data_IF_388059985941
#
_entry.id   IF_388059985941
#
_cell.length_a   1.000
_cell.length_b   1.000
_cell.length_c   1.000
_cell.angle_alpha   90.00
_cell.angle_beta   90.00
_cell.angle_gamma   90.00
#
_symmetry.space_group_name_H-M   'P 1'
#
loop_
_entity.id
_entity.type
_entity.pdbx_description
1 polymer ?
#
# COMPACT_ATOMS: atom_id res chain seq x y z
N UNK A 1 18.74 11.43 13.10
CA UNK A 1 19.21 10.78 12.39
C UNK A 1 18.43 9.33 12.58
N UNK A 2 18.78 8.15 13.39
CA UNK A 2 18.19 7.22 13.14
C UNK A 2 16.35 7.01 13.06
N UNK A 3 16.06 8.44 13.44
CA UNK A 3 14.55 8.07 13.77
C UNK A 3 13.87 8.91 11.90
N UNK A 4 14.47 9.38 11.58
CA UNK A 4 14.83 10.29 10.00
C UNK A 4 14.78 9.13 9.47
N UNK A 5 16.03 8.02 9.50
CA UNK A 5 16.30 7.03 8.56
C UNK A 5 15.10 5.66 8.76
N UNK A 6 14.67 5.88 9.62
CA UNK A 6 13.38 4.12 10.21
C UNK A 6 12.48 4.89 8.98
N UNK A 7 11.79 6.02 8.78
CA UNK A 7 10.94 6.76 8.12
C UNK A 7 11.04 6.91 7.16
N UNK A 8 12.04 6.71 6.15
CA UNK A 8 12.92 6.70 4.80
C UNK A 8 12.72 5.29 4.37
N UNK A 9 13.26 4.48 5.16
CA UNK A 9 13.15 2.97 4.66
C UNK A 9 11.43 2.39 5.04
N UNK A 10 11.06 2.96 5.77
CA UNK A 10 9.43 2.54 5.59
C UNK A 10 8.37 2.85 4.41
N UNK A 11 8.81 4.43 4.19
CA UNK A 11 8.45 5.17 3.05
C UNK A 11 8.90 4.02 1.39
N UNK A 12 10.16 4.00 1.85
CA UNK A 12 10.91 3.58 0.69
C UNK A 12 10.47 1.87 0.47
N UNK A 13 9.89 0.98 1.35
CA UNK A 13 9.00 -0.23 1.56
C UNK A 13 7.70 0.21 0.58
N UNK A 14 7.31 1.16 1.31
CA UNK A 14 5.98 1.12 0.56
C UNK A 14 6.09 2.08 -1.53
N UNK A 15 6.90 2.52 -1.27
CA UNK A 15 7.18 2.87 -2.73
C UNK A 15 7.55 1.68 -3.65
N UNK A 16 8.13 0.89 -3.02
CA UNK A 16 8.72 -0.60 -3.42
C UNK A 16 7.41 -1.23 -4.16
N UNK A 17 6.72 -1.49 -3.10
CA UNK A 17 5.53 -2.28 -2.84
C UNK A 17 4.66 -1.11 -3.93
N UNK A 18 4.17 -0.34 -4.04
CA UNK A 18 3.44 0.58 -5.42
C UNK A 18 3.66 0.18 -6.68
N UNK A 19 5.05 0.48 -6.47
CA UNK A 19 5.76 0.32 -8.17
C UNK A 19 5.42 -1.53 -8.61
N UNK A 20 6.22 -2.28 -7.35
CA UNK A 20 5.47 -3.80 -7.95
C UNK A 20 4.33 -3.80 -7.51
N UNK A 21 3.08 -3.33 -7.40
CA UNK A 21 1.74 -3.25 -7.72
C UNK A 21 1.27 -3.52 -9.07
N UNK A 22 1.93 -2.00 -9.71
CA UNK A 22 1.76 -1.30 -10.97
C UNK A 22 2.02 -2.18 -12.09
N UNK A 23 3.86 -2.37 -11.88
CA UNK A 23 4.12 -3.45 -12.41
C UNK A 23 3.47 -4.46 -12.73
N UNK A 24 3.27 -5.36 -11.64
CA UNK A 24 3.00 -6.67 -11.77
C UNK A 24 1.21 -6.89 -12.32
N UNK A 25 0.78 -5.51 -12.06
CA UNK A 25 -0.68 -5.78 -12.90
C UNK A 25 -0.42 -5.17 -14.07
N UNK A 26 0.54 -4.70 -14.70
CA UNK A 26 0.89 -4.35 -16.32
C UNK A 26 1.52 -5.54 -17.22
N UNK A 27 2.84 -6.07 -16.26
CA UNK A 27 3.43 -7.09 -16.84
C UNK A 27 3.48 -8.02 -16.76
N UNK A 28 2.69 -9.06 -15.30
CA UNK A 28 2.70 -9.98 -15.02
C UNK A 28 1.43 -10.41 -14.53
N UNK A 29 1.32 -11.79 -14.43
CA UNK A 29 0.40 -12.47 -14.21
C UNK A 29 0.39 -12.59 -12.45
N UNK A 30 0.70 -12.55 -11.70
CA UNK A 30 1.52 -12.73 -10.01
C UNK A 30 0.21 -12.28 -9.30
N UNK A 31 -1.04 -10.85 -9.71
CA UNK A 31 -2.17 -11.00 -9.32
C UNK A 31 -3.02 -11.40 -9.83
N UNK A 32 -3.07 -12.35 -10.77
CA UNK A 32 -4.16 -13.21 -11.49
C UNK A 32 -4.60 -14.70 -10.64
N UNK A 33 -5.55 -14.67 -10.98
CA UNK A 33 -6.31 -16.04 -10.34
C UNK A 33 -6.22 -17.06 -11.09
N UNK A 34 -5.39 -18.13 -10.14
CA UNK A 34 -4.78 -18.86 -10.69
C UNK A 34 -5.31 -20.14 -11.71
N UNK A 35 -6.92 -19.99 -10.98
CA UNK A 35 -8.28 -20.58 -11.99
C UNK A 35 -8.43 -19.55 -13.22
N UNK A 36 -8.11 -20.36 -14.37
CA UNK A 36 -8.23 -19.62 -15.67
C UNK A 36 -9.78 -19.47 -16.14
N UNK A 37 -10.67 -20.37 -15.69
CA UNK A 37 -12.20 -20.39 -15.93
C UNK A 37 -12.68 -19.85 -15.51
N UNK A 38 -11.93 -18.83 -14.21
CA UNK A 38 -12.34 -17.89 -13.18
C UNK A 38 -12.13 -16.32 -13.83
N UNK A 39 -10.56 -16.54 -14.53
CA UNK A 39 -10.20 -15.21 -15.50
C UNK A 39 -11.38 -14.97 -16.78
N UNK A 40 -11.39 -16.10 -17.39
CA UNK A 40 -12.48 -16.00 -18.74
C UNK A 40 -14.02 -15.55 -18.18
N UNK A 41 -14.56 -15.98 -16.59
CA UNK A 41 -15.63 -15.94 -16.00
C UNK A 41 -15.83 -14.04 -15.57
N UNK A 42 -14.47 -13.41 -15.43
CA UNK A 42 -14.21 -12.08 -14.65
C UNK A 42 -14.52 -11.32 -15.80
N UNK A 43 -14.04 -11.71 -17.25
CA UNK A 43 -14.24 -10.56 -18.37
C UNK A 43 -15.35 -11.00 -18.75
N UNK A 44 -16.23 -11.51 -18.65
CA UNK A 44 -17.44 -11.84 -19.43
C UNK A 44 -18.43 -11.36 -18.10
N UNK A 45 -18.16 -11.15 -16.89
CA UNK A 45 -18.90 -10.50 -16.19
C UNK A 45 -19.27 -9.31 -15.74
N UNK A 46 -20.39 -8.53 -15.86
CA UNK A 46 -20.36 -7.03 -15.64
C UNK A 46 -20.56 -6.67 -14.31
N UNK A 47 -20.13 -5.67 -13.85
CA UNK A 47 -20.24 -5.24 -12.41
C UNK A 47 -22.11 -4.72 -12.30
N UNK A 48 -22.61 -5.16 -11.38
CA UNK A 48 -23.69 -3.98 -10.92
C UNK A 48 -23.80 -2.94 -11.03
N UNK A 49 -22.96 -2.19 -10.35
CA UNK A 49 -22.83 -0.93 -10.29
C UNK A 49 -22.50 -0.14 -11.82
N UNK A 50 -21.95 -0.60 -12.20
CA UNK A 50 -21.85 0.11 -14.12
C UNK A 50 -21.64 -1.50 -14.78
N UNK A 51 -22.93 -1.13 -15.47
CA UNK A 51 -23.41 -1.88 -16.60
C UNK A 51 -22.07 -2.40 -17.57
N UNK A 52 -20.99 -1.25 -17.51
CA UNK A 52 -20.06 -1.42 -18.57
C UNK A 52 -18.46 -1.85 -18.55
N UNK A 53 -18.35 -1.83 -17.43
CA UNK A 53 -17.23 -2.37 -16.47
C UNK A 53 -17.66 -3.66 -16.26
N UNK A 54 -16.67 -4.71 -16.93
CA UNK A 54 -16.23 -6.32 -16.48
C UNK A 54 -15.72 -6.19 -15.31
N UNK A 55 -16.06 -7.45 -14.33
CA UNK A 55 -15.10 -7.89 -13.25
C UNK A 55 -13.39 -7.79 -13.04
N UNK A 56 -13.29 -8.41 -14.27
CA UNK A 56 -11.88 -8.25 -15.15
C UNK A 56 -11.29 -6.65 -15.12
N UNK A 57 -11.87 -6.01 -15.35
CA UNK A 57 -11.61 -4.43 -15.44
C UNK A 57 -11.21 -3.92 -14.34
N UNK A 58 -12.08 -4.02 -13.66
CA UNK A 58 -12.34 -3.19 -12.29
C UNK A 58 -11.28 -4.09 -11.36
N UNK A 59 -11.02 -5.09 -11.23
CA UNK A 59 -9.87 -5.70 -10.76
C UNK A 59 -8.49 -5.44 -11.07
N UNK A 60 -8.42 -5.19 -12.51
CA UNK A 60 -7.35 -4.46 -12.88
C UNK A 60 -7.23 -3.22 -12.80
N UNK A 61 -7.94 -2.27 -12.35
CA UNK A 61 -8.31 -0.80 -12.22
C UNK A 61 -7.90 -1.08 -10.73
N UNK A 62 -8.42 -1.76 -9.74
CA UNK A 62 -7.92 -1.89 -8.60
C UNK A 62 -6.74 -1.89 -8.30
N UNK A 63 -6.07 -2.87 -8.41
CA UNK A 63 -4.62 -3.28 -8.52
C UNK A 63 -3.91 -2.33 -8.67
N UNK A 64 -4.20 -1.44 -10.02
CA UNK A 64 -3.29 -0.18 -10.45
C UNK A 64 -3.63 1.07 -9.80
N UNK A 65 -4.58 0.96 -8.99
CA UNK A 65 -5.17 2.60 -7.82
C UNK A 65 -4.28 1.77 -6.72
N UNK A 66 -4.53 0.89 -6.39
CA UNK A 66 -3.76 0.65 -5.18
C UNK A 66 -2.32 0.40 -5.23
N UNK A 67 -1.71 0.44 -6.50
CA UNK A 67 -0.24 0.65 -6.43
C UNK A 67 0.16 1.77 -6.24
N UNK A 68 -0.55 3.02 -7.14
CA UNK A 68 -0.67 4.15 -7.26
C UNK A 68 -0.81 4.70 -5.49
N UNK A 69 -1.47 4.60 -4.94
CA UNK A 69 -2.02 5.24 -3.63
C UNK A 69 -0.81 4.94 -3.05
N UNK A 70 -0.43 3.58 -3.14
CA UNK A 70 0.96 3.29 -2.20
C UNK A 70 2.16 3.94 -2.52
N UNK A 71 2.22 4.06 -3.94
CA UNK A 71 3.72 4.82 -4.11
C UNK A 71 3.67 6.49 -4.00
N UNK A 72 2.57 6.72 -3.97
CA UNK A 72 2.18 8.58 -3.83
C UNK A 72 2.92 8.47 -2.50
N UNK A 73 1.71 7.63 -1.59
CA UNK A 73 2.01 7.93 -0.14
C UNK A 73 3.19 8.01 0.67
N UNK A 74 4.02 6.76 -0.40
CA UNK A 74 5.40 6.49 0.04
C UNK A 74 6.29 7.41 -0.69
N UNK A 75 5.73 8.44 -1.24
CA UNK A 75 7.17 9.19 -2.15
C UNK A 75 6.89 10.57 -0.88
N UNK A 76 5.22 10.55 -0.91
CA UNK A 76 5.51 11.53 0.19
C UNK A 76 6.20 11.35 1.21
N UNK A 77 6.08 10.58 2.06
CA UNK A 77 6.25 10.15 3.54
C UNK A 77 7.71 10.56 3.12
N UNK A 78 8.31 9.72 2.10
CA UNK A 78 9.77 10.39 2.34
C UNK A 78 10.55 11.60 1.79
N UNK A 79 9.41 12.11 1.10
CA UNK A 79 10.19 13.42 1.00
C UNK A 79 9.93 14.51 2.17
N UNK A 80 8.99 14.16 3.23
CA UNK A 80 8.39 14.99 4.28
C UNK A 80 9.95 14.57 4.97
N UNK A 81 10.22 13.38 5.19
CA UNK A 81 11.35 12.76 5.89
C UNK A 81 12.48 13.44 5.79
N UNK A 82 13.19 13.59 4.41
CA UNK A 82 14.03 14.03 3.60
C UNK A 82 14.36 15.18 4.16
N UNK A 83 13.16 16.23 3.32
CA UNK A 83 13.35 17.94 3.72
C UNK A 83 12.82 18.53 5.05
N UNK A 84 11.74 18.14 5.69
CA UNK A 84 11.16 18.78 6.95
C UNK A 84 11.01 17.53 7.71
N UNK A 85 11.62 17.41 8.66
CA UNK A 85 11.25 16.31 9.77
C UNK A 85 10.79 16.76 10.43
N UNK A 86 10.95 17.93 10.92
CA UNK A 86 10.22 18.53 11.78
C UNK A 86 8.41 18.44 11.67
N UNK A 87 8.24 18.65 11.10
CA UNK A 87 6.44 18.44 10.27
C UNK A 87 5.86 16.67 10.86
N UNK A 88 7.16 15.61 10.66
CA UNK A 88 6.69 14.28 11.14
C UNK A 88 7.28 14.38 12.60
N UNK A 89 7.28 15.23 13.14
CA UNK A 89 8.16 14.84 14.63
C UNK A 89 6.74 14.76 15.49
N UNK A 90 6.87 13.67 16.34
CA UNK A 90 6.01 13.44 17.51
C UNK A 90 4.59 12.95 16.76
N UNK A 91 4.12 13.07 17.49
CA UNK A 91 2.17 12.79 17.22
C UNK A 91 1.77 13.94 16.86
N UNK A 92 1.92 14.18 15.50
CA UNK A 92 1.28 15.24 14.63
C UNK A 92 -0.02 14.24 14.22
N UNK A 93 -1.48 15.51 13.24
CA UNK A 93 -2.04 14.16 12.93
C UNK A 93 -1.98 13.54 11.77
N UNK A 94 -0.77 14.18 11.10
CA UNK A 94 0.01 13.58 9.95
C UNK A 94 0.46 12.17 10.41
N UNK A 95 1.33 12.26 11.36
CA UNK A 95 1.85 11.08 11.66
C UNK A 95 1.14 9.95 12.15
N UNK A 96 -0.05 10.17 12.80
CA UNK A 96 -1.05 9.47 13.06
C UNK A 96 -1.70 8.48 12.23
N UNK A 97 -1.96 9.53 10.96
CA UNK A 97 -2.89 9.35 9.95
C UNK A 97 -1.75 7.93 9.14
N UNK A 98 -1.09 8.36 8.94
CA UNK A 98 -0.16 7.60 8.17
C UNK A 98 0.05 5.77 9.28
N UNK A 99 0.09 5.91 10.37
CA UNK A 99 0.39 4.76 11.01
C UNK A 99 -1.15 3.99 10.84
N UNK A 100 -1.87 5.23 11.54
CA UNK A 100 -3.64 4.88 11.45
C UNK A 100 -3.73 3.91 9.96
N UNK A 101 -3.23 4.68 8.95
CA UNK A 101 -3.66 3.85 7.69
C UNK A 101 -2.76 2.53 7.49
N UNK A 102 -1.64 2.51 7.70
CA UNK A 102 -0.80 1.53 7.84
C UNK A 102 -1.10 0.46 8.69
N UNK A 103 -1.48 0.65 10.24
CA UNK A 103 -2.50 -0.60 11.19
C UNK A 103 -3.72 -1.05 10.28
N UNK A 104 -4.51 -0.03 9.32
CA UNK A 104 -5.78 -0.46 8.98
C UNK A 104 -5.54 -1.80 7.86
N UNK A 105 -4.18 -1.47 7.30
CA UNK A 105 -4.10 -2.03 6.13
C UNK A 105 -3.34 -3.16 6.47
N UNK A 106 -2.98 -3.31 7.61
CA UNK A 106 -2.27 -4.68 8.48
C UNK A 106 -3.65 -4.96 8.80
N UNK A 107 -4.88 -4.45 9.72
CA UNK A 107 -5.73 -5.49 10.22
C UNK A 107 -7.13 -5.89 8.93
N UNK A 108 -7.30 -5.25 7.94
CA UNK A 108 -7.64 -5.99 6.98
C UNK A 108 -6.65 -6.64 6.20
N UNK A 109 -5.65 -7.01 6.01
CA UNK A 109 -4.89 -7.84 5.19
C UNK A 109 -4.86 -9.26 6.61
N UNK A 110 -5.45 -9.01 7.59
CA UNK A 110 -4.81 -10.32 8.80
C UNK A 110 -6.16 -10.39 8.25
N UNK A 111 -7.57 -9.91 8.73
CA UNK A 111 -9.09 -10.49 8.56
C UNK A 111 -9.07 -10.96 7.25
N UNK A 112 -8.50 -10.67 6.01
CA UNK A 112 -8.81 -11.48 4.36
C UNK A 112 -7.73 -12.37 4.49
N UNK A 113 -6.63 -12.49 5.20
CA UNK A 113 -6.01 -13.93 5.12
C UNK A 113 -4.69 -13.55 4.02
N UNK A 114 -4.29 -12.16 3.97
CA UNK A 114 -3.75 -11.74 3.09
C UNK A 114 -1.87 -12.04 2.98
N UNK A 115 -1.37 -12.59 3.64
CA UNK A 115 -0.21 -12.91 3.77
C UNK A 115 0.78 -12.17 3.77
N UNK A 116 0.97 -11.82 2.49
CA UNK A 116 2.24 -11.14 1.92
C UNK A 116 2.13 -9.55 2.47
N UNK A 117 0.95 -9.30 2.09
CA UNK A 117 0.64 -7.68 2.26
C UNK A 117 0.37 -7.28 3.88
N UNK A 118 0.33 -8.15 4.87
CA UNK A 118 0.26 -8.16 6.28
C UNK A 118 1.72 -8.28 6.52
N UNK A 119 2.31 -9.27 6.31
CA UNK A 119 4.06 -8.70 6.63
C UNK A 119 4.36 -7.79 6.56
N UNK A 120 4.53 -7.14 5.13
CA UNK A 120 5.01 -6.32 5.19
C UNK A 120 4.55 -4.73 5.55
N UNK A 121 2.93 -4.98 5.61
CA UNK A 121 2.78 -3.64 6.47
C UNK A 121 2.78 -3.48 7.59
N UNK A 122 3.10 -4.96 8.36
CA UNK A 122 3.60 -4.87 9.80
C UNK A 122 5.00 -4.38 10.25
N UNK A 123 5.75 -4.52 9.03
CA UNK A 123 7.18 -3.93 9.06
C UNK A 123 6.95 -2.55 8.52
N UNK A 124 6.13 -1.75 8.06
CA UNK A 124 6.30 -0.84 7.73
C UNK A 124 5.38 0.28 8.85
N UNK A 125 4.42 -0.42 9.74
CA UNK A 125 3.96 0.32 10.97
C UNK A 125 5.03 0.52 11.56
N UNK A 126 5.85 -0.97 12.22
CA UNK A 126 6.79 -0.97 13.22
C UNK A 126 7.67 0.22 13.33
N UNK A 127 8.32 0.40 11.98
CA UNK A 127 9.46 1.81 10.94
C UNK A 127 8.88 2.61 11.75
N UNK A 128 7.34 3.34 11.56
CA UNK A 128 7.00 4.40 11.09
C UNK A 128 6.63 4.85 13.12
N UNK A 129 6.47 3.66 14.29
CA UNK A 129 5.89 3.67 15.33
C UNK A 129 7.54 4.12 16.10
N UNK A 130 8.22 3.21 15.70
CA UNK A 130 9.44 3.46 16.37
C UNK A 130 10.66 4.61 15.61
N UNK A 131 10.22 5.30 14.76
CA UNK A 131 10.77 6.63 14.31
C UNK A 131 9.61 7.59 15.06
N UNK A 132 8.80 7.68 15.21
CA UNK A 132 8.15 8.80 15.99
C UNK A 132 8.21 8.75 17.48
N UNK A 133 8.42 7.25 18.09
CA UNK A 133 8.91 7.50 19.41
C UNK A 133 10.50 7.65 19.46
N UNK A 134 10.81 7.63 18.88
CA UNK A 134 12.77 8.42 18.68
C UNK A 134 12.55 9.75 18.59
N UNK A 135 11.66 10.09 17.90
CA UNK A 135 11.54 11.75 17.18
C UNK A 135 10.60 12.61 18.01
N UNK A 136 10.31 12.27 19.20
CA UNK A 136 9.68 13.17 20.06
C UNK A 136 10.12 14.38 20.21
#
# INVERSE_FOLDING_TARGET
>A
MIAKLLWEIGASLQILIGVAHVLGTLYSQLLHPEDKNLIEKMKSTLLKVDKKATQWNAWIFFNLAFGLCLFMVGLFSFVLAYKDLEIIKGFTVLTLGIVVCSMLITFFAQRLVIRKVRTVFVIVTVLYLVSILLNQ
#
